data_IF_782481951998
#
_entry.id   IF_782481951998
#
_cell.length_a   1.000
_cell.length_b   1.000
_cell.length_c   1.000
_cell.angle_alpha   90.00
_cell.angle_beta   90.00
_cell.angle_gamma   90.00
#
_symmetry.space_group_name_H-M   'P 1'
#
loop_
_entity.id
_entity.type
_entity.pdbx_description
1 polymer ?
#
# COMPACT_ATOMS: atom_id res chain seq x y z
N UNK A 1 -20.32 -5.14 -1.45
CA UNK A 1 -19.10 -5.31 -1.74
C UNK A 1 -18.76 -5.77 -3.58
N UNK A 2 -18.41 -5.69 -4.18
CA UNK A 2 -18.38 -5.82 -5.82
C UNK A 2 -17.08 -6.53 -6.06
N UNK A 3 -16.94 -7.80 -7.23
CA UNK A 3 -15.85 -8.39 -7.28
C UNK A 3 -14.59 -7.63 -7.40
N UNK A 4 -14.81 -6.42 -7.89
CA UNK A 4 -13.65 -5.81 -8.31
C UNK A 4 -13.21 -5.41 -6.62
N UNK A 5 -13.79 -4.90 -6.11
CA UNK A 5 -13.25 -4.45 -4.32
C UNK A 5 -12.81 -6.04 -3.64
N UNK A 6 -13.27 -6.63 -3.90
CA UNK A 6 -12.79 -8.18 -3.69
C UNK A 6 -11.20 -8.17 -3.62
N UNK A 7 -11.26 -8.15 -5.08
CA UNK A 7 -9.59 -8.92 -5.96
C UNK A 7 -9.06 -8.02 -5.53
N UNK A 8 -9.57 -6.53 -4.87
CA UNK A 8 -8.32 -5.10 -4.61
C UNK A 8 -8.20 -5.52 -3.43
N UNK A 9 -9.24 -5.83 -2.71
CA UNK A 9 -8.66 -5.90 -1.04
C UNK A 9 -7.37 -7.06 -1.44
N UNK A 10 -7.64 -8.29 -1.50
CA UNK A 10 -6.72 -9.78 -1.62
C UNK A 10 -5.73 -9.55 -2.20
N UNK A 11 -5.57 -8.63 -3.26
CA UNK A 11 -4.17 -8.14 -3.87
C UNK A 11 -3.48 -7.08 -3.35
N UNK A 12 -4.06 -6.20 -2.57
CA UNK A 12 -3.04 -5.39 -1.39
C UNK A 12 -2.80 -6.24 -0.46
N UNK A 13 -3.78 -7.46 0.18
CA UNK A 13 -2.96 -8.10 1.25
C UNK A 13 -1.64 -9.12 0.16
N UNK A 14 -1.84 -9.60 -0.91
CA UNK A 14 -1.21 -10.56 -1.24
C UNK A 14 0.19 -10.16 -1.22
N UNK A 15 0.15 -8.72 -1.54
CA UNK A 15 1.35 -7.64 -2.02
C UNK A 15 2.14 -7.76 -0.12
N UNK A 16 1.17 -7.30 0.66
CA UNK A 16 2.03 -6.92 2.16
C UNK A 16 2.96 -8.77 2.19
N UNK A 17 2.29 -9.87 2.07
CA UNK A 17 2.65 -11.05 2.48
C UNK A 17 3.41 -11.45 1.54
N UNK A 18 3.76 -10.80 -0.02
CA UNK A 18 5.32 -10.95 -0.68
C UNK A 18 5.99 -10.45 -0.11
N UNK A 19 6.10 -9.07 -0.11
CA UNK A 19 6.62 -8.11 0.52
C UNK A 19 7.25 -8.74 1.84
N UNK A 20 6.75 -9.20 2.34
CA UNK A 20 7.32 -9.89 3.67
C UNK A 20 8.49 -10.80 3.77
N UNK A 21 7.80 -11.97 2.40
CA UNK A 21 8.70 -13.05 2.19
C UNK A 21 10.00 -12.94 1.25
N UNK A 22 9.98 -11.65 1.08
CA UNK A 22 11.22 -11.30 0.50
C UNK A 22 12.33 -10.53 1.73
N UNK A 23 11.69 -10.53 3.09
CA UNK A 23 12.19 -10.00 3.95
C UNK A 23 12.04 -7.91 4.39
N UNK A 24 11.01 -8.11 3.31
CA UNK A 24 10.74 -6.61 3.34
C UNK A 24 9.46 -6.03 4.34
N UNK A 25 9.66 -4.44 4.53
CA UNK A 25 8.18 -3.64 5.35
C UNK A 25 6.76 -4.64 4.68
N UNK A 26 6.06 -4.90 5.37
CA UNK A 26 4.42 -5.41 5.01
C UNK A 26 3.80 -4.56 4.37
N UNK A 27 3.80 -3.42 5.19
CA UNK A 27 3.26 -1.67 4.88
C UNK A 27 3.66 -1.17 3.64
N UNK A 28 5.02 -1.84 3.41
CA UNK A 28 5.14 -1.13 2.17
C UNK A 28 4.79 -2.06 0.95
N UNK A 29 4.77 -3.06 1.18
CA UNK A 29 3.59 -4.00 0.10
C UNK A 29 2.52 -3.69 -0.06
N UNK A 30 1.91 -3.38 1.18
CA UNK A 30 0.40 -2.89 0.83
C UNK A 30 0.39 -1.19 0.21
N UNK A 31 1.57 -0.55 0.91
CA UNK A 31 1.75 1.24 -0.13
C UNK A 31 1.63 1.06 -1.65
N UNK A 32 2.61 -0.20 -2.02
CA UNK A 32 2.79 -0.09 -3.45
C UNK A 32 1.42 -0.39 -4.34
N UNK A 33 1.14 -1.96 -3.68
CA UNK A 33 -0.38 -2.53 -4.58
C UNK A 33 -1.56 -1.11 -4.59
N UNK A 34 -1.52 -0.29 -3.13
CA UNK A 34 -2.47 0.51 -3.27
C UNK A 34 -2.23 1.61 -4.46
N UNK A 35 -1.04 1.98 -4.80
CA UNK A 35 -0.63 2.62 -5.82
C UNK A 35 -1.08 2.54 -7.01
N UNK A 36 -0.51 0.47 -7.03
CA UNK A 36 -0.76 0.58 -8.62
C UNK A 36 -2.16 0.56 -9.16
N UNK A 37 -3.14 -0.31 -8.01
CA UNK A 37 -4.43 0.26 -8.24
C UNK A 37 -4.93 1.30 -8.18
N UNK A 38 -4.45 2.33 -8.04
CA UNK A 38 -5.35 3.65 -7.85
C UNK A 38 -5.20 4.27 -9.65
N UNK A 39 -6.07 4.28 -10.06
CA UNK A 39 -6.10 5.21 -11.35
C UNK A 39 -5.73 6.61 -11.31
N UNK A 40 -5.69 7.32 -10.42
CA UNK A 40 -5.01 8.80 -9.81
C UNK A 40 -3.94 8.68 -9.15
N UNK A 41 -3.25 9.66 -8.46
CA UNK A 41 -1.88 10.06 -8.09
C UNK A 41 -2.95 9.79 -6.53
N UNK A 42 -2.41 9.36 -5.33
CA UNK A 42 -2.92 9.59 -4.27
C UNK A 42 -2.01 10.09 -3.06
N UNK A 43 -2.95 10.88 -2.42
CA UNK A 43 -2.50 11.82 -0.90
C UNK A 43 -2.18 10.90 -0.18
N UNK A 44 -1.11 11.54 0.60
CA UNK A 44 -0.84 10.77 1.87
C UNK A 44 -2.40 10.98 2.72
N UNK A 45 -3.10 11.45 3.18
CA UNK A 45 -4.38 10.71 3.77
C UNK A 45 -5.31 9.94 3.43
N UNK A 46 -5.48 9.82 1.95
CA UNK A 46 -5.76 8.93 1.16
C UNK A 46 -5.67 7.76 1.59
N UNK A 47 -4.29 7.54 1.55
CA UNK A 47 -3.52 6.56 1.74
C UNK A 47 -3.62 5.88 3.28
N UNK A 48 -3.62 6.71 4.10
CA UNK A 48 -3.99 6.54 5.73
C UNK A 48 -5.58 5.73 5.89
N UNK A 49 -6.69 6.64 5.12
CA UNK A 49 -7.58 6.14 4.92
C UNK A 49 -8.20 4.65 4.44
N UNK A 50 -7.18 4.32 3.56
CA UNK A 50 -7.55 3.43 2.20
C UNK A 50 -7.16 2.31 3.19
N UNK A 51 -5.58 2.42 3.98
CA UNK A 51 -4.95 1.23 4.72
C UNK A 51 -5.73 0.72 6.14
N UNK A 52 -5.60 1.96 6.65
CA UNK A 52 -6.46 2.48 8.38
C UNK A 52 -5.38 2.02 9.02
N UNK A 53 -4.17 2.80 9.11
CA UNK A 53 -2.95 3.55 9.25
C UNK A 53 -2.92 4.66 9.80
N UNK A 54 -1.92 5.23 10.70
CA UNK A 54 -1.76 6.13 11.11
C UNK A 54 -0.87 7.16 9.72
N UNK A 55 -1.26 8.06 9.97
CA UNK A 55 -0.21 9.42 8.54
C UNK A 55 1.49 8.37 8.83
N UNK A 56 1.90 8.78 10.36
CA UNK A 56 3.44 8.82 10.53
C UNK A 56 3.74 7.28 9.24
N UNK A 57 3.54 6.40 10.35
CA UNK A 57 4.21 5.10 9.29
C UNK A 57 3.95 4.97 7.80
N UNK A 58 2.68 5.22 7.25
CA UNK A 58 2.52 5.60 5.81
C UNK A 58 3.76 6.73 4.95
N UNK A 59 3.81 8.01 5.92
CA UNK A 59 4.52 9.01 5.19
C UNK A 59 6.17 8.36 5.17
N UNK A 60 6.77 7.65 6.56
CA UNK A 60 8.16 7.20 6.27
C UNK A 60 8.36 6.06 5.48
N UNK A 61 7.18 5.64 5.14
CA UNK A 61 7.64 4.33 4.38
C UNK A 61 7.15 4.82 2.86
N UNK A 62 6.06 6.19 2.54
CA UNK A 62 6.25 6.25 1.20
C UNK A 62 7.48 7.78 0.82
N UNK A 63 8.19 7.91 1.44
CA UNK A 63 9.60 8.63 2.02
C UNK A 63 10.58 7.73 1.23
N UNK A 64 10.67 6.60 1.82
CA UNK A 64 11.46 5.53 1.69
C UNK A 64 11.43 5.18 0.21
N UNK A 65 10.24 4.70 0.03
CA UNK A 65 10.01 4.21 -1.48
C UNK A 65 10.44 5.58 -2.84
N UNK A 66 10.35 7.06 -2.38
CA UNK A 66 10.91 7.90 -3.00
C UNK A 66 12.37 7.73 -3.23
N UNK A 67 12.53 7.62 -2.24
CA UNK A 67 14.05 8.16 -1.84
C UNK A 67 15.10 6.65 -2.35
N UNK A 68 14.57 5.54 -2.80
CA UNK A 68 14.79 4.35 -3.50
C UNK A 68 15.51 4.53 -4.87
N UNK A 69 17.05 4.81 -5.18
CA UNK A 69 17.13 5.29 -6.81
C UNK A 69 17.51 3.58 -7.27
#
# INVERSE_FOLDING_TARGET
MTDEERVRKEMIQRFGDAYKAFGLNKLMGHIVALLIYSPEPLSLDEITKQLGRSKGPISQIVRRLRDKK
#
